data_IF_566435443118
#
_entry.id   IF_566435443118
#
_cell.length_a   1.000
_cell.length_b   1.000
_cell.length_c   1.000
_cell.angle_alpha   90.00
_cell.angle_beta   90.00
_cell.angle_gamma   90.00
#
_symmetry.space_group_name_H-M   'P 1'
#
loop_
_entity.id
_entity.type
_entity.pdbx_description
1 polymer ?
#
# COMPACT_ATOMS: atom_id res chain seq x y z
N UNK A 1 -17.02 5.81 29.83
CA UNK A 1 -15.90 6.33 28.43
C UNK A 1 -14.64 5.81 28.65
N UNK A 2 -14.23 4.58 28.39
CA UNK A 2 -12.93 4.68 28.15
C UNK A 2 -12.18 5.21 26.99
N UNK A 3 -11.38 6.67 27.14
CA UNK A 3 -10.67 7.04 25.83
C UNK A 3 -9.97 5.85 25.59
N UNK A 4 -10.59 5.89 24.47
CA UNK A 4 -9.62 5.01 23.46
C UNK A 4 -8.44 5.98 22.67
N UNK A 5 -7.46 5.75 23.12
CA UNK A 5 -6.33 6.40 22.67
C UNK A 5 -6.11 5.96 20.91
N UNK A 6 -6.56 7.07 20.07
CA UNK A 6 -6.62 6.73 18.71
C UNK A 6 -4.82 6.58 18.53
N UNK A 7 -4.42 5.64 18.34
CA UNK A 7 -3.35 5.01 17.63
C UNK A 7 -3.34 5.86 16.04
N UNK A 8 -2.91 7.12 16.52
CA UNK A 8 -3.00 7.85 15.01
C UNK A 8 -1.10 7.29 14.33
N UNK A 9 -1.19 7.47 13.28
CA UNK A 9 0.22 7.11 12.55
C UNK A 9 0.93 8.06 12.62
N UNK A 10 2.20 7.75 13.19
CA UNK A 10 3.16 9.05 13.64
C UNK A 10 4.45 9.06 12.57
N UNK A 11 4.22 10.01 11.60
CA UNK A 11 5.11 9.90 10.53
C UNK A 11 6.54 10.42 11.05
N UNK A 12 6.80 10.62 11.97
CA UNK A 12 8.60 10.60 12.09
C UNK A 12 9.00 9.54 12.57
N UNK A 13 8.64 8.68 13.17
CA UNK A 13 8.18 7.40 13.47
C UNK A 13 8.64 6.59 12.32
N UNK A 14 7.18 6.75 11.61
CA UNK A 14 7.95 5.46 10.27
C UNK A 14 8.91 6.32 8.99
N UNK A 15 8.87 7.57 9.17
CA UNK A 15 10.39 8.20 8.52
C UNK A 15 11.56 7.68 9.12
N UNK A 16 11.61 7.62 10.44
CA UNK A 16 13.38 7.29 10.45
C UNK A 16 13.20 6.34 11.01
N UNK A 17 12.31 4.87 10.61
CA UNK A 17 12.38 3.70 10.80
C UNK A 17 12.69 3.37 9.07
N UNK A 18 12.10 4.09 7.99
CA UNK A 18 12.53 4.07 6.91
C UNK A 18 13.99 4.43 6.39
N UNK A 19 14.67 5.60 6.92
CA UNK A 19 15.55 6.01 6.77
C UNK A 19 17.50 5.17 7.69
N UNK A 20 16.31 4.22 8.56
CA UNK A 20 17.52 3.58 9.45
C UNK A 20 17.40 1.98 8.48
N UNK A 21 16.96 1.65 8.28
CA UNK A 21 16.62 0.53 7.31
C UNK A 21 17.16 0.44 6.27
N UNK A 22 16.61 1.62 4.91
CA UNK A 22 16.22 1.79 3.81
C UNK A 22 17.76 2.39 3.08
N UNK A 23 18.49 2.39 2.20
CA UNK A 23 19.63 3.46 1.71
C UNK A 23 18.76 3.91 0.79
N UNK A 24 17.90 4.43 0.89
CA UNK A 24 17.08 5.11 -0.66
C UNK A 24 16.50 6.71 0.22
N UNK A 25 15.93 7.14 -0.68
CA UNK A 25 14.97 8.52 -0.84
C UNK A 25 14.19 8.41 -0.73
N UNK A 26 13.20 8.52 0.49
CA UNK A 26 12.23 8.35 0.63
C UNK A 26 11.28 9.87 0.43
N UNK A 27 9.92 9.74 -0.10
CA UNK A 27 8.98 10.95 0.17
C UNK A 27 7.81 10.54 0.98
N UNK A 28 7.27 10.19 2.31
CA UNK A 28 6.62 10.21 2.98
C UNK A 28 5.60 11.29 2.92
N UNK A 29 3.78 10.64 2.96
CA UNK A 29 3.08 11.38 3.11
C UNK A 29 1.71 10.38 3.77
N UNK A 30 0.95 11.39 4.85
CA UNK A 30 0.48 10.83 5.66
C UNK A 30 -0.83 11.75 5.63
N UNK A 31 -2.01 10.91 6.04
CA UNK A 31 -3.41 11.82 5.97
C UNK A 31 -4.30 10.86 6.47
N UNK A 32 -5.32 12.14 7.25
CA UNK A 32 -5.86 11.26 8.08
C UNK A 32 -7.18 10.90 7.25
N UNK A 33 -7.36 11.83 6.21
CA UNK A 33 -8.44 11.10 5.46
C UNK A 33 -7.89 12.07 3.63
N UNK A 34 -8.14 10.91 2.70
CA UNK A 34 -8.15 11.19 1.28
C UNK A 34 -9.09 10.30 0.52
N UNK A 35 -9.21 10.69 -1.27
CA UNK A 35 -9.69 10.32 -1.68
C UNK A 35 -9.23 8.56 -2.07
N UNK A 36 -8.09 8.55 -2.55
CA UNK A 36 -7.12 7.43 -2.40
C UNK A 36 -5.95 7.80 -2.69
N UNK A 37 -5.29 6.55 -1.08
CA UNK A 37 -3.49 6.78 -1.62
C UNK A 37 -2.56 6.55 -2.76
N UNK A 38 -3.66 5.57 -3.67
CA UNK A 38 -3.38 5.48 -5.08
C UNK A 38 -3.49 6.56 -6.20
N UNK A 39 -4.59 7.72 -6.02
CA UNK A 39 -4.55 8.48 -6.85
C UNK A 39 -3.61 9.66 -6.48
N UNK A 40 -3.89 9.85 -5.23
CA UNK A 40 -2.35 10.66 -4.94
C UNK A 40 -1.31 10.29 -5.14
N UNK A 41 -0.80 9.19 -5.34
CA UNK A 41 0.59 8.88 -5.53
C UNK A 41 0.54 8.85 -7.02
N UNK A 42 -0.51 9.02 -8.01
CA UNK A 42 -0.61 8.79 -9.44
C UNK A 42 -0.12 10.52 -9.40
N UNK A 43 -0.97 11.52 -9.12
CA UNK A 43 -0.51 12.76 -9.34
C UNK A 43 0.77 13.67 -8.47
N UNK A 44 1.17 13.14 -7.34
CA UNK A 44 1.97 13.53 -7.05
C UNK A 44 3.71 12.66 -6.76
N UNK A 45 3.48 11.59 -6.93
CA UNK A 45 4.58 11.10 -6.91
C UNK A 45 6.10 11.62 -7.70
N UNK A 46 7.32 11.50 -6.85
CA UNK A 46 8.63 11.89 -7.74
C UNK A 46 9.13 10.22 -8.10
N UNK A 47 9.74 10.59 -9.61
CA UNK A 47 10.56 9.24 -10.55
C UNK A 47 11.94 8.77 -9.38
N UNK A 48 11.91 10.26 -9.20
CA UNK A 48 13.58 9.99 -8.43
C UNK A 48 13.70 9.56 -7.02
N UNK A 49 12.42 9.59 -6.53
CA UNK A 49 11.95 8.68 -5.29
C UNK A 49 11.36 7.61 -4.68
N UNK A 50 11.72 6.83 -3.37
CA UNK A 50 10.61 5.70 -3.19
C UNK A 50 9.13 6.80 -2.14
N UNK A 51 8.03 7.01 -2.82
CA UNK A 51 7.05 7.81 -2.15
C UNK A 51 6.36 6.60 -1.38
N UNK A 52 6.00 7.13 0.10
CA UNK A 52 5.73 5.94 0.57
C UNK A 52 3.87 6.99 0.64
N UNK A 53 2.69 7.07 0.37
CA UNK A 53 1.44 7.58 0.81
C UNK A 53 0.72 6.44 2.02
N UNK A 54 0.43 7.06 3.21
CA UNK A 54 -0.70 6.54 4.22
C UNK A 54 -1.88 6.84 4.48
N UNK A 55 -3.36 6.61 4.93
CA UNK A 55 -4.14 7.21 4.82
C UNK A 55 -4.91 6.16 6.02
N UNK A 56 -5.40 6.98 7.41
CA UNK A 56 -6.58 6.78 8.18
C UNK A 56 -7.81 6.22 8.04
N UNK A 57 -8.47 6.73 6.39
CA UNK A 57 -9.60 6.51 5.58
C UNK A 57 -9.32 6.87 3.96
N UNK A 58 -10.24 6.04 3.47
CA UNK A 58 -10.13 6.61 1.76
C UNK A 58 -11.79 6.75 1.77
N UNK A 59 -11.96 7.49 1.03
CA UNK A 59 -13.43 8.16 0.04
C UNK A 59 -14.06 7.52 -0.71
N UNK A 60 -13.02 7.32 -1.47
CA UNK A 60 -13.18 7.24 -3.05
C UNK A 60 -11.96 5.10 -3.01
N UNK A 61 -11.62 4.52 -1.91
CA UNK A 61 -11.25 3.82 -2.37
C UNK A 61 -11.31 2.75 -3.46
N UNK A 62 -10.56 1.94 -4.18
CA UNK A 62 -10.63 1.27 -5.04
C UNK A 62 -9.83 -0.05 -5.06
N UNK A 63 -10.61 -1.58 -6.09
CA UNK A 63 -9.76 -2.24 -5.90
C UNK A 63 -9.58 -3.06 -7.42
N UNK A 64 -9.33 -4.19 -7.55
CA UNK A 64 -9.54 -4.38 -9.15
C UNK A 64 -10.91 -4.63 -9.67
N UNK A 65 -10.95 -4.20 -11.27
CA UNK A 65 -12.05 -3.96 -12.07
C UNK A 65 -13.17 -2.47 -11.21
N UNK A 66 -12.30 -1.56 -10.82
CA UNK A 66 -12.60 -0.13 -10.08
C UNK A 66 -13.89 -0.91 -8.93
N UNK A 67 -14.28 -2.36 -8.54
CA UNK A 67 -14.73 -2.40 -7.31
C UNK A 67 -14.94 -1.24 -5.99
N UNK A 68 -15.66 -0.83 -5.54
CA UNK A 68 -15.38 -0.23 -4.25
C UNK A 68 -14.84 -0.98 -2.95
N UNK A 69 -13.33 -0.61 -2.69
CA UNK A 69 -12.72 -0.69 -1.56
C UNK A 69 -13.20 0.01 -0.22
N UNK A 70 -14.17 -0.99 0.76
CA UNK A 70 -14.22 0.28 2.07
C UNK A 70 -13.28 0.46 2.75
N UNK A 71 -13.06 1.64 3.64
CA UNK A 71 -11.72 2.35 4.14
C UNK A 71 -12.45 2.67 4.89
N UNK A 72 -12.81 2.08 6.55
CA UNK A 72 -13.43 2.64 7.51
C UNK A 72 -12.46 3.80 8.26
N UNK A 73 -12.23 4.57 8.99
CA UNK A 73 -11.04 5.10 9.65
C UNK A 73 -10.65 4.34 10.69
N UNK A 74 -10.02 4.49 11.26
CA UNK A 74 -8.88 4.07 12.19
C UNK A 74 -8.43 2.32 12.48
N UNK A 75 -9.81 1.80 11.54
CA UNK A 75 -9.66 0.31 11.69
C UNK A 75 -8.97 -0.47 10.69
N UNK A 76 -7.58 -0.03 9.54
CA UNK A 76 -7.21 -0.61 8.63
C UNK A 76 -5.72 0.28 8.41
N UNK A 77 -5.25 -0.54 7.59
CA UNK A 77 -3.85 0.43 7.08
C UNK A 77 -4.44 0.57 5.58
N UNK A 78 -4.20 1.56 5.28
CA UNK A 78 -4.73 2.08 3.79
C UNK A 78 -2.86 2.80 3.57
N UNK A 79 -2.03 1.99 2.78
CA UNK A 79 -1.08 2.82 1.84
C UNK A 79 -0.88 1.84 0.22
N UNK A 80 -0.05 3.05 -0.19
CA UNK A 80 0.44 3.55 -1.28
C UNK A 80 1.91 3.34 -1.68
N UNK A 81 2.35 2.38 -2.53
CA UNK A 81 3.83 2.94 -2.27
C UNK A 81 4.15 2.73 -3.81
N UNK A 82 4.76 3.97 -4.56
CA UNK A 82 5.76 4.04 -5.59
C UNK A 82 6.56 4.23 -5.67
N UNK A 83 7.59 3.63 -7.15
CA UNK A 83 8.86 3.72 -7.22
C UNK A 83 9.08 3.78 -8.64
N UNK A 84 10.10 3.93 -9.11
CA UNK A 84 10.50 3.92 -10.88
C UNK A 84 10.78 3.05 -10.92
N UNK A 85 11.17 2.35 -12.79
CA UNK A 85 11.61 0.82 -12.60
C UNK A 85 11.92 0.55 -14.36
N UNK A 86 13.05 0.16 -14.61
CA UNK A 86 13.35 0.42 -16.18
C UNK A 86 12.94 -0.82 -16.87
N UNK A 87 12.18 -1.88 -15.90
CA UNK A 87 12.12 -3.54 -16.64
C UNK A 87 11.09 -3.06 -16.78
N UNK A 88 11.13 -4.13 -18.12
CA UNK A 88 9.71 -3.91 -18.41
C UNK A 88 8.47 -4.82 -17.94
N UNK A 89 7.34 -4.49 -17.91
CA UNK A 89 6.05 -5.10 -16.78
C UNK A 89 5.62 -6.29 -17.74
N UNK A 90 6.10 -6.95 -18.25
CA UNK A 90 5.08 -8.03 -18.85
C UNK A 90 4.63 -8.85 -17.38
N UNK A 91 4.91 -9.03 -16.21
CA UNK A 91 4.74 -9.67 -15.11
C UNK A 91 3.58 -9.00 -14.57
N UNK A 92 2.89 -8.42 -14.05
CA UNK A 92 2.51 -7.87 -13.19
C UNK A 92 1.60 -8.73 -11.93
N UNK A 93 1.26 -10.00 -12.50
CA UNK A 93 0.63 -10.93 -11.54
C UNK A 93 1.92 -10.95 -10.35
N UNK A 94 2.95 -11.47 -10.91
CA UNK A 94 4.52 -11.58 -10.20
C UNK A 94 4.69 -11.04 -9.02
N UNK A 95 4.24 -9.27 -9.37
CA UNK A 95 4.60 -8.34 -8.36
C UNK A 95 3.36 -8.29 -7.17
N UNK A 96 2.27 -8.35 -7.72
CA UNK A 96 0.94 -9.00 -6.76
C UNK A 96 1.02 -9.86 -5.87
N UNK A 97 2.10 -10.92 -6.01
CA UNK A 97 2.09 -11.48 -5.38
C UNK A 97 3.52 -11.92 -4.55
N UNK A 98 4.82 -11.34 -5.16
CA UNK A 98 5.41 -10.83 -4.05
C UNK A 98 5.10 -9.84 -3.16
N UNK A 99 3.66 -9.13 -3.48
CA UNK A 99 3.41 -8.11 -2.26
C UNK A 99 2.95 -8.41 -1.26
N UNK A 100 2.01 -9.49 -1.77
CA UNK A 100 1.25 -10.56 -1.09
C UNK A 100 2.30 -11.28 -0.20
N UNK A 101 3.33 -11.72 -0.54
CA UNK A 101 4.50 -12.56 0.26
C UNK A 101 4.82 -11.70 1.48
N UNK A 102 5.41 -10.50 0.49
CA UNK A 102 5.93 -9.64 2.06
C UNK A 102 4.83 -9.76 3.09
N UNK A 103 3.73 -8.98 2.86
CA UNK A 103 2.45 -8.56 3.81
C UNK A 103 2.67 -9.86 4.54
N UNK A 104 2.56 -11.23 4.04
CA UNK A 104 1.83 -12.57 4.90
C UNK A 104 3.28 -12.64 5.88
N UNK A 105 4.69 -12.56 4.92
CA UNK A 105 5.63 -12.93 5.58
C UNK A 105 5.97 -11.76 7.39
N UNK A 106 5.33 -10.54 7.04
CA UNK A 106 4.94 -9.70 8.57
C UNK A 106 3.94 -9.93 9.08
N UNK A 107 3.03 -10.98 9.01
CA UNK A 107 1.90 -11.31 9.88
C UNK A 107 2.37 -12.38 10.21
N UNK A 108 2.74 -13.33 9.48
CA UNK A 108 3.98 -14.22 10.25
C UNK A 108 4.95 -14.20 11.39
N UNK A 109 5.42 -12.75 11.06
CA UNK A 109 6.71 -12.66 12.52
C UNK A 109 5.78 -11.93 13.66
N UNK A 110 4.19 -11.88 13.85
CA UNK A 110 3.37 -11.79 14.49
C UNK A 110 2.22 -12.60 15.15
N UNK A 111 3.04 -14.45 14.47
CA UNK A 111 1.76 -15.03 14.93
C UNK A 111 0.52 -14.90 14.04
N UNK A 112 0.59 -14.36 12.76
CA UNK A 112 -0.61 -14.28 12.66
C UNK A 112 -0.25 -15.12 11.27
N UNK A 113 -1.08 -16.16 11.16
CA UNK A 113 -1.06 -17.57 10.27
C UNK A 113 -2.43 -17.23 9.26
N UNK A 114 -1.59 -16.25 8.17
CA UNK A 114 -3.06 -15.96 6.57
C UNK A 114 -2.38 -16.85 5.44
N UNK A 115 -3.57 -17.16 4.65
CA UNK A 115 -3.40 -17.39 3.32
C UNK A 115 -3.41 -16.67 2.09
N UNK A 116 -2.77 -17.03 0.93
CA UNK A 116 -2.51 -15.79 0.00
C UNK A 116 -3.76 -16.63 -1.16
N UNK A 117 -4.21 -15.82 -1.34
CA UNK A 117 -5.36 -16.43 -2.70
C UNK A 117 -4.72 -15.27 -3.70
N UNK A 118 -4.37 -16.32 -4.96
CA UNK A 118 -3.76 -15.72 -6.18
C UNK A 118 -4.56 -15.11 -6.48
N UNK A 119 -4.73 -13.88 -7.51
CA UNK A 119 -2.73 -13.47 -7.35
C UNK A 119 -2.63 -12.48 -6.63
N UNK A 120 -3.71 -11.82 -5.99
CA UNK A 120 -3.60 -10.32 -5.02
C UNK A 120 -4.67 -10.40 -3.49
N UNK A 121 -4.63 -11.44 -2.99
CA UNK A 121 -6.08 -11.40 -2.15
C UNK A 121 -5.25 -12.21 -0.71
N UNK A 122 -5.11 -11.71 0.25
CA UNK A 122 -4.50 -12.14 2.14
C UNK A 122 -6.02 -12.24 2.09
N UNK A 123 -5.64 -13.78 2.86
CA UNK A 123 -6.89 -14.28 3.74
C UNK A 123 -6.97 -14.50 5.44
N UNK A 124 -7.36 -14.72 6.13
CA UNK A 124 -7.28 -14.72 7.60
C UNK A 124 -8.51 -15.68 7.71
N UNK A 125 -8.57 -16.89 8.31
CA UNK A 125 -9.66 -17.54 8.79
C UNK A 125 -10.56 -18.12 7.83
N UNK A 126 -10.49 -18.07 6.54
CA UNK A 126 -11.08 -18.10 5.11
C UNK A 126 -12.24 -16.68 5.12
N UNK A 127 -11.61 -15.43 5.73
CA UNK A 127 -12.27 -14.16 5.27
C UNK A 127 -10.75 -13.03 4.85
N UNK A 128 -12.08 -12.57 3.81
CA UNK A 128 -10.45 -11.38 3.13
C UNK A 128 -10.01 -10.50 4.14
N UNK A 129 -8.53 -10.20 4.47
CA UNK A 129 -8.42 -9.10 5.15
C UNK A 129 -7.81 -8.27 4.60
N UNK A 130 -7.22 -8.21 3.41
CA UNK A 130 -6.21 -7.35 2.42
C UNK A 130 -6.40 -7.83 0.96
N UNK A 131 -5.69 -7.09 0.15
CA UNK A 131 -5.66 -6.76 -1.12
C UNK A 131 -4.76 -6.27 -1.56
N UNK A 132 -4.35 -6.37 -2.85
CA UNK A 132 -3.12 -5.69 -3.05
C UNK A 132 -3.43 -4.99 -4.83
N UNK A 133 -3.30 -3.95 -5.15
CA UNK A 133 -3.98 -3.82 -6.11
C UNK A 133 -2.15 -2.37 -6.83
N UNK A 134 -1.98 -3.25 -8.34
CA UNK A 134 -0.80 -2.23 -8.97
C UNK A 134 -1.48 -1.82 -9.96
N UNK A 135 -0.68 -0.51 -10.05
CA UNK A 135 -1.19 0.42 -11.15
C UNK A 135 -0.08 0.52 -11.84
N UNK A 136 -0.11 1.45 -13.02
CA UNK A 136 1.08 1.45 -13.69
C UNK A 136 0.86 2.85 -14.75
N UNK A 137 1.35 3.63 -14.53
CA UNK A 137 1.34 4.52 -15.84
C UNK A 137 2.49 5.41 -16.18
N UNK A 138 2.54 5.51 -16.82
CA UNK A 138 3.86 6.92 -17.73
C UNK A 138 3.44 8.22 -17.80
N UNK A 139 4.77 9.18 -17.42
CA UNK A 139 4.03 10.35 -16.76
C UNK A 139 4.86 11.19 -18.36
N UNK A 140 5.57 10.74 -19.27
CA UNK A 140 6.41 11.16 -20.51
C UNK A 140 6.25 10.11 -21.05
N UNK A 141 5.72 10.69 -22.47
CA UNK A 141 5.83 10.35 -23.71
C UNK A 141 6.81 10.29 -24.52
N UNK A 142 8.23 11.10 -24.40
CA UNK A 142 9.26 11.29 -25.00
C UNK A 142 10.28 10.39 -24.05
N UNK A 143 10.22 9.77 -22.37
CA UNK A 143 10.86 8.97 -22.24
C UNK A 143 10.45 7.65 -21.73
N UNK A 144 10.76 7.07 -22.56
CA UNK A 144 10.35 5.62 -22.48
C UNK A 144 10.28 4.27 -21.43
N UNK A 145 11.26 5.22 -20.76
CA UNK A 145 12.28 4.08 -19.36
C UNK A 145 11.90 4.62 -18.30
N UNK A 146 10.24 5.38 -17.76
CA UNK A 146 9.85 5.44 -16.16
C UNK A 146 8.65 4.47 -16.61
N UNK A 147 8.42 3.49 -15.73
CA UNK A 147 7.40 2.65 -15.34
C UNK A 147 7.07 2.95 -13.92
N UNK A 148 6.17 3.57 -13.41
CA UNK A 148 5.95 3.53 -11.87
C UNK A 148 5.27 2.61 -11.57
N UNK A 149 5.55 1.68 -10.46
CA UNK A 149 4.80 0.87 -10.09
C UNK A 149 3.93 1.80 -8.71
N UNK A 150 2.97 0.72 -8.42
CA UNK A 150 1.65 1.22 -7.46
C UNK A 150 1.64 -0.12 -7.06
N UNK A 151 1.53 -0.01 -5.52
CA UNK A 151 1.16 -1.48 -5.01
C UNK A 151 0.73 -0.82 -3.62
N UNK A 152 -0.92 -1.26 -3.55
CA UNK A 152 -2.12 -1.02 -2.68
C UNK A 152 -1.89 -1.94 -1.48
N UNK A 153 -1.60 -1.84 -0.47
CA UNK A 153 -1.77 -3.30 0.78
C UNK A 153 -2.64 -2.59 1.77
N UNK A 154 -4.31 -3.16 1.66
CA UNK A 154 -5.22 -2.36 2.46
C UNK A 154 -5.09 -3.63 4.01
N UNK A 155 -4.50 -3.52 4.49
CA UNK A 155 -5.35 -4.29 5.81
C UNK A 155 -6.82 -4.10 6.46
N UNK A 156 -7.22 -5.06 6.88
CA UNK A 156 -7.78 -5.17 7.95
C UNK A 156 -7.94 -5.89 8.78
N UNK A 157 -7.45 -5.11 9.88
CA UNK A 157 -7.18 -5.33 11.23
C UNK A 157 -9.06 -6.11 11.62
N UNK A 158 -8.96 -7.24 12.19
CA UNK A 158 -10.39 -7.88 12.73
C UNK A 158 -9.45 -7.52 14.32
N UNK A 159 -9.87 -6.81 15.51
CA UNK A 159 -10.14 -6.47 16.27
C UNK A 159 -10.68 -8.18 17.12
N UNK A 160 -10.50 -9.22 17.42
CA UNK A 160 -10.95 -10.55 17.90
C UNK A 160 -11.73 -9.61 19.06
#
# INVERSE_FOLDING_TARGET
MKDVKQNTLKEEKIFNFLKKNYDFVWHLSLYEELESTNDYLIEFANPNKYCLCVAESQTKGRGRNLKKWQSPKYENIYMSLSFSTNQELKNFSSFSLVSALAVHNVLLRQNIFTEIKWPNDIYLNKKKIGGILIETFTRDRKNLNYAWWKSLVTYKYFHT
#
